data_IF_106842469012
#
_entry.id   IF_106842469012
#
_cell.length_a   1.000
_cell.length_b   1.000
_cell.length_c   1.000
_cell.angle_alpha   90.00
_cell.angle_beta   90.00
_cell.angle_gamma   90.00
#
_symmetry.space_group_name_H-M   'P 1'
#
loop_
_entity.id
_entity.type
_entity.pdbx_description
1 polymer ?
#
# COMPACT_ATOMS: atom_id res chain seq x y z
N UNK A 1 -9.69 -0.82 14.43
CA UNK A 1 -10.99 -2.00 13.78
C UNK A 1 -10.27 -2.38 12.22
N UNK A 2 -10.27 -0.89 11.35
CA UNK A 2 -9.75 -1.60 9.86
C UNK A 2 -8.88 -2.50 9.68
N UNK A 3 -7.73 -2.48 10.60
CA UNK A 3 -6.58 -3.15 10.60
C UNK A 3 -7.29 -5.14 10.59
N UNK A 4 -8.02 -5.02 11.82
CA UNK A 4 -8.32 -6.37 12.43
C UNK A 4 -9.04 -7.05 11.11
N UNK A 5 -9.95 -5.87 10.23
CA UNK A 5 -11.03 -6.40 9.21
C UNK A 5 -9.92 -6.72 8.25
N UNK A 6 -9.00 -6.21 8.03
CA UNK A 6 -7.84 -6.41 7.03
C UNK A 6 -7.54 -7.69 7.26
N UNK A 7 -7.34 -8.31 8.41
CA UNK A 7 -6.42 -9.54 8.52
C UNK A 7 -7.56 -10.41 8.61
N UNK A 8 -8.66 -10.18 8.98
CA UNK A 8 -9.70 -11.59 8.53
C UNK A 8 -10.06 -11.53 6.73
N UNK A 9 -10.45 -10.44 6.60
CA UNK A 9 -10.56 -10.54 5.09
C UNK A 9 -9.58 -10.80 3.83
N UNK A 10 -9.41 -12.57 4.05
CA UNK A 10 -8.68 -13.04 3.11
C UNK A 10 -8.27 -12.22 1.94
N UNK A 11 -6.50 -11.94 1.70
CA UNK A 11 -5.92 -12.07 0.54
C UNK A 11 -6.28 -11.94 -0.53
N UNK A 12 -7.29 -10.97 -1.07
CA UNK A 12 -7.94 -10.97 -1.99
C UNK A 12 -8.63 -8.75 -2.70
N UNK A 13 -8.49 -9.05 -3.79
CA UNK A 13 -9.04 -7.71 -4.34
C UNK A 13 -10.36 -7.33 -3.92
N UNK A 14 -9.75 -6.24 -2.76
CA UNK A 14 -11.38 -5.61 -1.15
C UNK A 14 -12.60 -5.43 -2.70
N UNK A 15 -13.63 -6.21 -2.18
CA UNK A 15 -14.98 -5.93 -2.98
C UNK A 15 -15.26 -4.44 -2.76
N UNK A 16 -15.29 -4.48 -1.34
CA UNK A 16 -15.69 -2.91 -0.78
C UNK A 16 -14.95 -1.64 -1.27
N UNK A 17 -15.71 -0.93 -1.64
CA UNK A 17 -14.95 0.63 -2.51
C UNK A 17 -14.37 1.56 -1.62
N UNK A 18 -15.05 1.49 -0.42
CA UNK A 18 -14.58 2.10 0.83
C UNK A 18 -12.99 1.75 1.21
N UNK A 19 -12.50 0.12 1.60
CA UNK A 19 -11.56 -0.36 1.58
C UNK A 19 -10.51 -0.12 0.66
N UNK A 20 -11.62 -0.32 -1.07
CA UNK A 20 -10.29 0.21 -2.09
C UNK A 20 -9.53 1.45 -1.88
N UNK A 21 -10.81 2.61 -1.60
CA UNK A 21 -10.35 3.73 -1.29
C UNK A 21 -8.75 4.15 -0.63
N UNK A 22 -9.32 3.69 0.82
CA UNK A 22 -8.42 3.81 2.04
C UNK A 22 -6.68 2.61 1.88
N UNK A 23 -7.00 1.83 0.52
CA UNK A 23 -5.79 1.16 0.41
C UNK A 23 -5.22 1.89 -0.90
N UNK A 24 -5.50 2.62 -1.49
CA UNK A 24 -5.51 3.57 -2.67
C UNK A 24 -4.62 4.51 -2.06
N UNK A 25 -5.21 5.62 -1.00
CA UNK A 25 -4.63 6.16 -0.01
C UNK A 25 -3.23 6.21 0.26
N UNK A 26 -3.41 5.10 1.27
CA UNK A 26 -1.77 4.32 1.45
C UNK A 26 -0.71 4.27 0.88
N UNK A 27 -1.65 3.61 -0.48
CA UNK A 27 -0.23 3.32 -1.62
C UNK A 27 0.28 4.39 -2.17
N UNK A 28 -0.27 5.61 -2.25
CA UNK A 28 -0.37 6.84 -2.56
C UNK A 28 0.83 7.41 -1.54
N UNK A 29 0.47 7.74 -0.31
CA UNK A 29 1.34 7.80 0.33
C UNK A 29 2.61 7.07 0.32
N UNK A 30 2.87 5.79 0.37
CA UNK A 30 4.24 5.54 0.24
C UNK A 30 4.69 5.70 -1.17
N UNK A 31 4.00 5.76 -2.11
CA UNK A 31 5.25 6.67 -2.90
C UNK A 31 5.59 7.44 -2.73
N UNK A 32 4.68 8.56 -2.17
CA UNK A 32 4.99 10.09 -2.01
C UNK A 32 6.18 10.24 -1.06
N UNK A 33 6.09 9.39 -0.04
CA UNK A 33 6.99 9.45 1.38
C UNK A 33 8.51 8.72 0.45
N UNK A 34 8.63 7.34 -0.21
CA UNK A 34 9.48 6.91 -0.96
C UNK A 34 10.29 7.95 -1.78
N UNK A 35 9.07 8.78 -2.82
CA UNK A 35 10.25 9.44 -3.71
C UNK A 35 10.46 10.89 -2.75
N UNK A 36 10.27 11.43 -1.05
CA UNK A 36 10.52 12.15 -0.80
C UNK A 36 11.90 11.22 -0.30
N UNK A 37 11.82 10.46 0.71
CA UNK A 37 13.29 9.81 1.21
C UNK A 37 14.30 9.61 -0.41
N UNK A 38 13.71 10.00 -1.41
CA UNK A 38 14.95 9.37 -2.50
C UNK A 38 15.58 10.75 -3.20
N UNK A 39 14.71 11.65 -2.64
CA UNK A 39 14.71 13.45 -2.52
C UNK A 39 15.80 13.59 -1.70
N UNK A 40 15.58 13.35 -0.46
CA UNK A 40 16.42 13.52 0.65
C UNK A 40 17.69 13.01 0.80
N UNK A 41 18.05 11.75 -0.06
CA UNK A 41 18.92 11.01 -0.01
C UNK A 41 19.20 9.87 0.47
N UNK A 42 18.09 9.49 1.01
CA UNK A 42 17.70 8.17 2.01
C UNK A 42 17.05 7.29 0.92
N UNK A 43 18.13 6.54 0.41
CA UNK A 43 18.20 5.97 -0.28
C UNK A 43 17.74 4.28 -0.13
N UNK A 44 17.86 3.59 0.96
CA UNK A 44 17.23 2.56 1.43
C UNK A 44 16.08 2.05 1.73
N UNK A 45 15.90 3.48 2.65
CA UNK A 45 14.54 3.62 3.21
C UNK A 45 13.16 4.14 1.94
N UNK A 46 14.02 4.69 0.99
CA UNK A 46 13.01 5.02 -0.17
C UNK A 46 12.61 3.88 -0.95
N UNK A 47 13.68 2.69 -1.13
CA UNK A 47 13.53 1.61 -1.49
C UNK A 47 12.45 0.91 -0.72
N UNK A 48 12.66 0.65 0.31
CA UNK A 48 11.90 -0.19 1.28
C UNK A 48 10.07 0.15 1.15
N UNK A 49 10.34 1.50 1.52
CA UNK A 49 8.54 2.43 1.14
C UNK A 49 8.34 2.11 -0.40
N UNK A 50 8.89 2.47 -1.12
CA UNK A 50 8.43 1.93 -2.29
C UNK A 50 7.97 0.78 -2.91
N UNK A 51 8.69 -0.53 -1.81
CA UNK A 51 8.42 -1.90 -2.63
C UNK A 51 7.00 -1.98 -1.49
N UNK A 52 7.07 -1.76 -0.78
CA UNK A 52 6.33 -2.45 0.73
C UNK A 52 4.81 -1.03 -0.37
N UNK A 53 5.09 0.21 -0.95
CA UNK A 53 3.27 0.46 -1.59
C UNK A 53 3.21 -0.16 -3.23
N UNK A 54 4.81 -0.51 -3.73
CA UNK A 54 4.27 -1.39 -4.69
C UNK A 54 3.61 -3.09 -4.19
N UNK A 55 3.72 -3.29 -3.01
CA UNK A 55 3.29 -5.03 -2.79
C UNK A 55 1.66 -4.54 -2.23
N UNK A 56 1.53 -3.00 -1.62
CA UNK A 56 -0.08 -2.85 -1.11
C UNK A 56 -1.15 -2.58 -2.12
N UNK A 57 -0.44 -2.08 -3.07
CA UNK A 57 -0.95 -1.67 -4.29
C UNK A 57 -1.15 -2.96 -5.37
N UNK A 58 -0.03 -3.63 -5.36
CA UNK A 58 -0.45 -5.21 -5.94
C UNK A 58 -1.87 -5.72 -5.05
N UNK A 59 -1.49 -6.21 -3.70
CA UNK A 59 -2.57 -6.92 -3.18
C UNK A 59 -3.66 -6.12 -3.17
N UNK A 60 -4.15 -4.70 -3.03
CA UNK A 60 -5.43 -3.94 -3.22
C UNK A 60 -6.31 -3.91 -4.60
N UNK A 61 -5.27 -4.50 -5.61
CA UNK A 61 -5.81 -3.78 -7.12
C UNK A 61 -5.73 -5.04 -7.75
N UNK A 62 -4.31 -5.94 -7.61
CA UNK A 62 -4.45 -6.81 -8.32
C UNK A 62 -4.31 -8.61 -8.24
N UNK A 63 -4.25 -8.19 -7.01
CA UNK A 63 -4.37 -9.84 -6.06
C UNK A 63 -5.69 -10.32 -6.43
N UNK A 64 -5.57 -11.32 -7.47
CA UNK A 64 -6.92 -12.38 -7.01
C UNK A 64 -7.41 -12.96 -5.95
N UNK A 65 -8.61 -13.33 -5.49
CA UNK A 65 -9.07 -14.31 -4.67
C UNK A 65 -8.26 -15.63 -5.24
#
# INVERSE_FOLDING_TARGET
LTNYRWSQSALGARTNPIEKGIAALTSILCFGTSAWYNKNGIRDTAAIVGFAGAVQSYAAFFSKA
#
